data_IF_580722527656
#
_entry.id   IF_580722527656
#
_cell.length_a   1.000
_cell.length_b   1.000
_cell.length_c   1.000
_cell.angle_alpha   90.00
_cell.angle_beta   90.00
_cell.angle_gamma   90.00
#
_symmetry.space_group_name_H-M   'P 1'
#
loop_
_entity.id
_entity.type
_entity.pdbx_description
1 polymer ?
#
# COMPACT_ATOMS: atom_id res chain seq x y z
N UNK A 1 -21.54 -10.43 -9.09
CA UNK A 1 -20.20 -10.62 -8.25
C UNK A 1 -19.83 -10.25 -7.30
N UNK A 2 -19.14 -11.21 -6.15
CA UNK A 2 -18.90 -11.02 -4.95
C UNK A 2 -17.34 -10.73 -4.61
N UNK A 3 -17.07 -9.30 -4.01
CA UNK A 3 -15.66 -8.92 -4.15
C UNK A 3 -15.26 -10.18 -3.20
N UNK A 4 -13.69 -10.26 -3.73
CA UNK A 4 -12.89 -11.25 -2.86
C UNK A 4 -12.58 -10.74 -1.53
N UNK A 5 -12.79 -11.20 -0.44
CA UNK A 5 -12.57 -11.19 0.98
C UNK A 5 -10.51 -10.83 0.94
N UNK A 6 -10.09 -10.37 0.34
CA UNK A 6 -8.49 -10.15 0.29
C UNK A 6 -8.38 -9.05 0.28
N UNK A 7 -7.40 -8.73 1.06
CA UNK A 7 -6.94 -6.85 1.72
C UNK A 7 -5.71 -7.28 0.70
N UNK A 8 -5.47 -6.05 0.24
CA UNK A 8 -3.81 -5.54 -0.18
C UNK A 8 -3.57 -4.14 0.40
N UNK A 9 -2.22 -4.25 0.35
CA UNK A 9 -1.43 -3.12 0.43
C UNK A 9 -0.01 -3.01 -0.48
N UNK A 10 0.20 -1.62 -0.29
CA UNK A 10 1.65 -1.15 -1.22
C UNK A 10 2.78 -0.76 -0.52
N UNK A 11 3.82 -0.85 -0.37
CA UNK A 11 5.55 -0.75 0.67
C UNK A 11 6.55 -0.75 -0.42
N UNK A 12 7.22 0.07 -0.02
CA UNK A 12 8.74 0.30 -0.91
C UNK A 12 8.59 0.56 -2.32
N UNK A 13 7.78 1.88 -2.49
CA UNK A 13 7.54 2.60 -3.77
C UNK A 13 8.55 3.65 -4.10
N UNK A 14 9.97 3.97 -3.00
CA UNK A 14 10.45 4.84 -3.61
C UNK A 14 11.55 5.11 -4.52
N UNK A 15 12.05 5.93 -4.56
CA UNK A 15 12.65 6.33 -6.37
C UNK A 15 13.81 5.60 -6.57
N UNK A 16 14.57 4.56 -7.20
CA UNK A 16 16.03 4.44 -7.44
C UNK A 16 15.82 4.62 -8.90
N UNK A 17 15.37 6.00 -9.53
CA UNK A 17 15.23 6.60 -10.99
C UNK A 17 16.90 7.42 -11.45
N UNK A 18 17.50 7.34 -12.36
CA UNK A 18 18.43 7.79 -12.55
C UNK A 18 19.09 9.32 -12.33
N UNK A 19 17.59 10.10 -12.18
CA UNK A 19 17.77 11.57 -11.94
C UNK A 19 18.19 12.28 -11.28
N UNK A 20 18.44 11.27 -9.61
CA UNK A 20 19.33 11.82 -8.76
C UNK A 20 20.51 11.55 -8.55
N UNK A 21 20.96 10.85 -9.54
CA UNK A 21 22.69 10.76 -9.98
C UNK A 21 23.22 11.45 -10.99
N UNK A 22 22.17 12.11 -11.77
CA UNK A 22 23.02 12.87 -12.59
C UNK A 22 23.38 14.60 -11.41
N UNK A 23 22.75 14.69 -10.59
CA UNK A 23 23.17 15.60 -9.48
C UNK A 23 24.09 15.15 -8.30
N UNK A 24 24.84 13.90 -8.00
CA UNK A 24 25.12 13.82 -6.84
C UNK A 24 26.36 12.14 -6.76
N UNK A 25 26.57 11.53 -8.09
CA UNK A 25 27.32 11.23 -8.49
C UNK A 25 27.28 9.41 -7.57
N UNK A 26 27.98 8.16 -7.76
CA UNK A 26 27.89 6.93 -8.23
C UNK A 26 28.57 6.41 -6.79
N UNK A 27 28.67 6.81 -5.28
CA UNK A 27 28.83 6.54 -4.08
C UNK A 27 27.58 6.30 -3.55
N UNK A 28 26.22 6.86 -4.03
CA UNK A 28 24.96 7.14 -3.48
C UNK A 28 24.39 5.67 -4.35
N UNK A 29 24.94 4.83 -4.80
CA UNK A 29 23.94 3.38 -4.88
C UNK A 29 23.41 2.52 -3.64
N UNK A 30 24.45 2.85 -2.44
CA UNK A 30 23.42 2.15 -1.26
C UNK A 30 22.35 2.62 -0.48
N UNK A 31 22.81 4.26 -0.35
CA UNK A 31 22.27 5.19 0.22
C UNK A 31 21.03 5.25 -1.00
N UNK A 32 20.25 5.04 -2.10
CA UNK A 32 19.73 4.95 -3.17
C UNK A 32 18.56 3.48 -2.33
N UNK A 33 18.89 2.60 -2.31
CA UNK A 33 18.71 1.16 -1.69
C UNK A 33 17.46 1.78 -0.98
N UNK A 34 18.20 2.10 0.04
CA UNK A 34 17.75 2.54 1.48
C UNK A 34 16.93 3.63 1.32
N UNK A 35 16.51 4.85 0.57
CA UNK A 35 15.57 5.52 0.33
C UNK A 35 14.32 4.74 -0.14
N UNK A 36 14.51 4.47 -1.25
CA UNK A 36 13.80 3.13 -2.49
C UNK A 36 13.23 2.44 -1.18
N UNK A 37 13.60 1.43 -0.90
CA UNK A 37 12.87 0.36 1.08
C UNK A 37 12.06 0.97 1.47
N UNK A 38 12.49 2.09 1.63
CA UNK A 38 12.03 2.83 3.14
C UNK A 38 12.16 2.33 4.34
N UNK A 39 11.85 2.84 5.28
CA UNK A 39 11.85 1.88 6.70
C UNK A 39 10.33 1.36 7.08
N UNK A 40 10.35 -0.13 7.44
CA UNK A 40 8.66 -0.41 8.02
C UNK A 40 8.97 0.10 9.20
N UNK A 41 7.49 1.06 9.99
CA UNK A 41 7.55 1.32 11.22
C UNK A 41 6.59 0.43 11.82
N UNK A 42 6.24 0.50 13.22
CA UNK A 42 5.59 0.06 14.18
C UNK A 42 4.05 0.42 13.83
N UNK A 43 3.62 2.04 13.38
CA UNK A 43 2.83 2.05 12.69
C UNK A 43 2.15 1.32 11.54
N UNK A 44 3.27 0.84 10.26
CA UNK A 44 2.40 -0.20 9.32
C UNK A 44 2.18 -1.38 9.87
N UNK A 45 3.04 -2.35 11.53
CA UNK A 45 2.93 -3.35 11.37
C UNK A 45 1.52 -3.53 12.25
N UNK A 46 0.93 -2.65 12.84
CA UNK A 46 -0.44 -2.32 13.53
C UNK A 46 -1.32 -2.24 12.64
N UNK A 47 -1.16 -0.99 11.50
CA UNK A 47 -1.84 -1.41 10.00
C UNK A 47 -2.38 -2.94 9.91
N UNK A 48 -1.55 -3.45 9.01
CA UNK A 48 -1.38 -4.87 9.09
C UNK A 48 -2.49 -5.62 10.02
N UNK A 49 -2.19 -5.71 10.99
CA UNK A 49 -2.61 -6.32 12.94
C UNK A 49 -3.96 -6.23 12.74
N UNK A 50 -4.74 -4.82 12.48
CA UNK A 50 -5.80 -4.25 12.80
C UNK A 50 -6.67 -4.63 11.62
N UNK A 51 -6.61 -4.92 10.11
CA UNK A 51 -7.51 -5.04 9.01
C UNK A 51 -6.79 -6.56 9.26
N UNK A 52 -6.22 -7.30 9.94
CA UNK A 52 -6.44 -8.71 9.88
C UNK A 52 -7.30 -8.61 10.94
N UNK A 53 -7.38 -8.39 12.21
CA UNK A 53 -8.83 -8.38 13.27
C UNK A 53 -10.14 -8.11 13.00
N UNK A 54 -9.97 -7.10 12.46
CA UNK A 54 -11.19 -6.18 12.28
C UNK A 54 -12.13 -6.86 11.18
N UNK A 55 -10.96 -6.91 9.50
CA UNK A 55 -11.39 -6.95 8.42
C UNK A 55 -11.88 -8.83 8.30
N UNK A 56 -10.75 -9.53 8.79
CA UNK A 56 -10.57 -10.97 8.73
C UNK A 56 -10.44 -11.70 7.54
N UNK A 57 -9.63 -11.24 6.50
CA UNK A 57 -9.56 -11.07 5.81
C UNK A 57 -8.98 -13.05 4.71
N UNK A 58 -9.53 -13.21 3.96
CA UNK A 58 -8.98 -14.79 4.13
C UNK A 58 -7.33 -14.62 3.42
N UNK A 59 -7.01 -13.84 2.79
CA UNK A 59 -5.28 -13.21 2.46
C UNK A 59 -5.10 -11.86 2.48
N UNK A 60 -3.86 -11.53 3.36
CA UNK A 60 -3.51 -10.41 2.90
C UNK A 60 -2.24 -10.19 2.04
N UNK A 61 -2.24 -9.69 1.26
CA UNK A 61 -1.00 -9.16 0.25
C UNK A 61 -0.45 -8.34 0.34
N UNK A 62 1.05 -7.94 0.32
CA UNK A 62 1.67 -6.72 0.47
C UNK A 62 2.60 -6.73 -0.56
N UNK A 63 2.18 -5.77 -1.27
CA UNK A 63 2.82 -5.69 -2.90
C UNK A 63 4.15 -4.42 -2.70
N UNK A 64 5.19 -4.84 -2.87
CA UNK A 64 6.48 -3.83 -3.32
C UNK A 64 7.45 -3.70 -4.13
N UNK A 65 7.77 -3.08 -4.36
CA UNK A 65 8.93 -2.87 -5.47
C UNK A 65 10.44 -3.06 -4.75
N UNK A 66 10.59 -2.17 -3.65
CA UNK A 66 11.95 -2.89 -3.45
C UNK A 66 11.14 -3.17 -1.70
N UNK A 67 12.11 -4.16 -1.08
CA UNK A 67 11.98 -4.87 0.40
C UNK A 67 12.16 -4.09 1.23
N UNK A 68 11.38 -3.31 1.75
CA UNK A 68 11.69 -2.49 3.60
C UNK A 68 12.55 -3.12 4.35
N UNK A 69 13.06 -1.88 5.04
CA UNK A 69 13.73 -2.03 6.50
C UNK A 69 13.52 -2.33 7.61
N UNK A 70 14.29 -2.89 8.53
CA UNK A 70 14.13 -2.38 10.15
C UNK A 70 12.98 -3.96 10.90
N UNK A 71 12.92 -3.68 12.04
CA UNK A 71 12.31 -4.77 12.86
C UNK A 71 11.19 -5.23 13.06
N UNK A 72 10.20 -3.99 12.63
CA UNK A 72 8.95 -4.41 12.30
C UNK A 72 8.38 -4.92 10.90
N UNK A 73 9.00 -5.05 9.99
CA UNK A 73 9.34 -5.49 8.56
C UNK A 73 9.81 -7.57 8.86
N UNK A 74 10.51 -7.69 9.08
CA UNK A 74 10.94 -8.75 9.80
C UNK A 74 10.16 -9.44 10.57
N UNK A 75 9.37 -8.62 11.76
CA UNK A 75 8.67 -9.09 12.55
C UNK A 75 7.07 -9.72 11.66
N UNK A 76 6.72 -8.73 10.40
CA UNK A 76 5.32 -9.02 9.33
C UNK A 76 5.96 -10.03 9.01
N UNK A 77 6.90 -10.48 8.39
CA UNK A 77 7.19 -11.23 7.57
C UNK A 77 7.08 -12.68 8.36
N UNK A 78 7.44 -12.66 9.14
CA UNK A 78 7.41 -14.18 10.45
C UNK A 78 6.36 -14.42 11.16
N UNK A 79 5.35 -13.27 11.69
CA UNK A 79 3.96 -13.48 11.95
C UNK A 79 3.02 -14.39 11.56
N UNK A 80 2.76 -15.60 11.73
CA UNK A 80 1.58 -16.28 10.93
C UNK A 80 0.27 -15.72 11.03
N UNK A 81 -0.26 -15.02 12.04
CA UNK A 81 -1.18 -14.35 12.76
C UNK A 81 -1.91 -13.44 11.19
N UNK A 82 -0.58 -12.63 10.83
CA UNK A 82 -0.72 -11.57 9.95
C UNK A 82 -0.91 -12.59 8.15
N UNK A 83 -0.73 -13.86 8.18
CA UNK A 83 -0.92 -14.77 7.20
C UNK A 83 -0.74 -13.43 6.06
N UNK A 84 0.48 -12.74 5.47
CA UNK A 84 1.06 -12.34 4.84
C UNK A 84 1.48 -12.97 3.47
N UNK A 85 1.28 -12.62 2.01
CA UNK A 85 1.57 -12.93 0.89
C UNK A 85 2.25 -11.79 0.30
N UNK A 86 3.90 -11.81 0.17
CA UNK A 86 4.65 -10.86 0.00
C UNK A 86 4.43 -10.85 -1.81
N UNK A 87 4.47 -9.75 -2.55
CA UNK A 87 3.67 -9.44 -4.36
C UNK A 87 5.03 -8.39 -4.60
N UNK A 88 6.23 -9.27 -5.13
CA UNK A 88 7.37 -8.10 -5.81
C UNK A 88 6.25 -7.70 -7.34
N UNK A 89 6.36 -6.72 -7.09
CA UNK A 89 5.91 -5.78 -8.26
C UNK A 89 7.21 -4.55 -8.70
N UNK A 90 7.09 -4.89 -10.25
CA UNK A 90 8.04 -3.83 -10.97
C UNK A 90 7.76 -2.22 -10.67
N UNK A 91 9.18 -2.03 -10.24
CA UNK A 91 9.16 -0.27 -10.29
C UNK A 91 8.14 0.43 -11.22
N UNK A 92 6.82 1.42 -10.95
CA UNK A 92 6.54 1.92 -12.54
C UNK A 92 7.16 3.31 -12.33
N UNK A 93 7.96 3.45 -13.43
CA UNK A 93 8.65 4.10 -13.71
C UNK A 93 8.22 5.34 -15.17
N UNK A 94 7.22 4.92 -15.69
CA UNK A 94 6.72 5.85 -16.45
C UNK A 94 5.04 4.84 -16.91
N UNK A 95 4.02 6.35 -16.94
CA UNK A 95 2.70 5.57 -18.05
C UNK A 95 2.88 6.47 -19.08
N UNK A 96 2.11 5.42 -20.67
CA UNK A 96 2.18 5.64 -21.49
C UNK A 96 2.98 6.55 -21.97
N UNK A 97 4.58 6.51 -21.92
CA UNK A 97 5.72 6.94 -22.35
C UNK A 97 6.17 8.42 -21.71
N UNK A 98 5.50 9.02 -20.70
CA UNK A 98 5.22 9.40 -19.76
C UNK A 98 5.75 9.82 -18.30
N UNK A 99 7.30 10.25 -18.24
CA UNK A 99 8.20 9.67 -16.88
C UNK A 99 7.47 10.14 -15.61
N UNK A 100 7.01 9.17 -14.43
CA UNK A 100 6.48 9.68 -13.24
C UNK A 100 7.26 9.87 -11.98
N UNK A 101 7.54 11.62 -12.41
CA UNK A 101 8.29 12.34 -11.08
C UNK A 101 7.83 11.69 -9.56
N UNK A 102 6.94 11.64 -9.47
CA UNK A 102 6.09 11.70 -8.04
C UNK A 102 5.79 10.37 -8.10
N UNK A 103 5.79 9.87 -6.39
CA UNK A 103 5.77 8.60 -5.91
C UNK A 103 3.85 8.65 -5.77
N UNK A 104 3.24 9.23 -5.42
CA UNK A 104 1.90 9.41 -5.37
C UNK A 104 1.41 9.21 -6.64
N UNK A 105 1.62 9.53 -7.75
CA UNK A 105 0.85 9.01 -9.17
C UNK A 105 1.20 7.37 -9.22
N UNK A 106 2.40 6.55 -8.68
CA UNK A 106 3.05 5.80 -8.71
C UNK A 106 2.27 4.80 -7.83
N UNK A 107 1.76 4.96 -6.87
CA UNK A 107 0.79 4.34 -5.71
C UNK A 107 -0.71 4.30 -6.60
N UNK A 108 -1.29 5.56 -7.44
CA UNK A 108 -2.60 5.21 -8.16
C UNK A 108 -2.79 3.90 -8.57
N UNK A 109 -1.69 4.23 -9.79
CA UNK A 109 -1.93 3.02 -11.14
C UNK A 109 -1.59 2.09 -10.25
N UNK A 110 -0.98 1.34 -9.57
CA UNK A 110 -0.30 -0.06 -8.64
C UNK A 110 -1.62 -0.58 -8.16
N UNK A 111 -2.57 0.62 -7.68
CA UNK A 111 -3.52 0.21 -6.54
C UNK A 111 -4.72 0.07 -7.77
N UNK A 112 -4.59 0.16 -8.81
CA UNK A 112 -6.02 0.08 -9.99
C UNK A 112 -5.39 -1.29 -10.44
N UNK A 113 -4.34 -1.44 -10.84
CA UNK A 113 -3.63 -3.15 -11.57
C UNK A 113 -3.67 -3.66 -10.40
N UNK A 114 -3.69 -3.29 -9.77
CA UNK A 114 -4.23 -4.61 -8.20
C UNK A 114 -5.75 -5.05 -8.27
N UNK A 115 -6.21 -3.70 -8.15
CA UNK A 115 -7.84 -4.10 -7.85
C UNK A 115 -8.26 -4.90 -8.73
N UNK A 116 -7.94 -4.55 -10.47
CA UNK A 116 -8.18 -4.84 -11.34
C UNK A 116 -7.77 -6.27 -11.70
N UNK A 117 -6.46 -6.88 -11.29
CA UNK A 117 -6.11 -8.39 -10.89
C UNK A 117 -6.44 -9.16 -10.38
N UNK A 118 -6.88 -8.63 -8.93
CA UNK A 118 -7.34 -9.23 -7.82
C UNK A 118 -8.42 -8.97 -7.31
N UNK A 119 -9.01 -7.96 -7.57
CA UNK A 119 -10.34 -7.62 -6.71
C UNK A 119 -10.00 -7.24 -5.05
N UNK A 120 -11.04 -7.03 -4.41
CA UNK A 120 -11.01 -7.07 -2.89
C UNK A 120 -10.44 -5.57 -3.17
N UNK A 121 -10.38 -5.51 -1.44
CA UNK A 121 -10.12 -4.40 -0.78
C UNK A 121 -8.28 -3.61 -0.89
N UNK A 122 -8.15 -2.83 -1.26
CA UNK A 122 -7.00 -1.98 -1.07
C UNK A 122 -7.36 -0.93 0.41
N UNK A 123 -6.11 -0.54 1.32
CA UNK A 123 -5.76 0.20 1.78
C UNK A 123 -4.53 0.65 1.74
N UNK A 124 -3.78 1.68 2.68
CA UNK A 124 -2.87 2.37 2.72
C UNK A 124 -2.33 1.90 4.09
N UNK A 125 -0.84 2.03 4.33
CA UNK A 125 -0.35 1.43 5.36
C UNK A 125 -0.37 2.38 6.16
N UNK A 126 -0.79 3.50 6.39
CA UNK A 126 -1.40 4.75 7.62
C UNK A 126 -3.05 4.61 8.04
N UNK A 127 -3.77 3.72 7.22
CA UNK A 127 -5.07 3.66 7.67
C UNK A 127 -5.12 2.61 8.21
N UNK A 128 -5.63 2.69 9.71
CA UNK A 128 -6.01 2.18 10.87
C UNK A 128 -7.47 1.50 10.84
N UNK A 129 -7.88 0.10 10.66
CA UNK A 129 -9.28 -0.63 10.46
C UNK A 129 -9.99 -0.70 12.15
N UNK A 130 -10.91 0.61 12.42
CA UNK A 130 -11.84 0.12 14.00
C UNK A 130 -12.22 -0.63 13.78
N UNK A 131 -13.23 -0.83 12.41
CA UNK A 131 -14.11 -1.46 12.45
C UNK A 131 -14.54 -2.61 11.08
N UNK A 132 -15.30 -3.68 11.04
CA UNK A 132 -15.48 -4.64 9.91
C UNK A 132 -15.83 -3.76 9.22
N UNK A 133 -15.74 -4.26 7.52
CA UNK A 133 -15.84 -3.65 6.23
C UNK A 133 -17.62 -4.61 5.56
N UNK A 134 -18.13 -5.34 6.35
CA UNK A 134 -18.68 -6.32 6.04
C UNK A 134 -20.62 -5.29 5.60
N UNK A 135 -20.80 -4.42 6.53
CA UNK A 135 -21.87 -3.53 6.24
C UNK A 135 -21.32 -2.51 4.52
N UNK A 136 -20.44 -2.53 4.40
CA UNK A 136 -20.08 -1.63 2.96
C UNK A 136 -19.80 -2.90 2.04
N UNK A 137 -19.47 -4.05 2.36
CA UNK A 137 -19.87 -5.12 1.47
C UNK A 137 -20.70 -5.80 0.92
N UNK A 138 -21.52 -6.00 2.17
CA UNK A 138 -22.82 -6.31 2.36
C UNK A 138 -23.65 -5.75 0.60
N UNK A 139 -23.67 -4.81 0.38
CA UNK A 139 -24.34 -3.68 -0.04
C UNK A 139 -23.81 -3.63 -1.48
N UNK A 140 -22.71 -4.13 -1.83
CA UNK A 140 -22.04 -3.79 -3.13
C UNK A 140 -22.54 -4.24 -4.31
N UNK A 141 -23.39 -4.70 -4.65
CA UNK A 141 -24.80 -4.78 -5.95
C UNK A 141 -24.64 -3.78 -6.37
N UNK A 142 -24.11 -2.59 -5.73
CA UNK A 142 -24.67 -1.20 -6.13
C UNK A 142 -23.29 -0.44 -6.27
N UNK A 143 -22.29 -1.12 -6.03
CA UNK A 143 -21.36 -0.32 -6.01
C UNK A 143 -19.19 -1.01 -6.48
N UNK A 144 -19.65 -0.01 -7.70
CA UNK A 144 -18.22 -1.14 -8.41
C UNK A 144 -16.81 -0.32 -7.72
N UNK A 145 -16.90 0.73 -7.10
CA UNK A 145 -15.75 1.42 -5.94
C UNK A 145 -16.21 2.67 -4.89
N UNK A 146 -15.79 1.57 -4.03
CA UNK A 146 -16.01 3.06 -2.47
C UNK A 146 -14.85 3.88 -2.32
N UNK A 147 -14.63 5.03 -3.24
CA UNK A 147 -13.56 5.67 -2.31
C UNK A 147 -14.13 7.40 -1.50
N UNK A 148 -13.36 6.63 -0.16
CA UNK A 148 -13.72 7.82 1.04
C UNK A 148 -13.36 9.37 0.37
N UNK A 149 -14.25 9.96 0.63
CA UNK A 149 -13.42 11.87 0.40
C UNK A 149 -13.60 11.87 1.92
N UNK A 150 -12.93 12.61 2.79
CA UNK A 150 -13.49 13.01 3.90
C UNK A 150 -13.40 15.06 3.80
N UNK A 151 -14.93 14.84 3.56
CA UNK A 151 -15.22 16.05 3.64
C UNK A 151 -14.24 16.95 4.84
N UNK A 152 -13.62 18.63 4.74
CA UNK A 152 -13.36 19.50 5.68
C UNK A 152 -15.06 20.06 5.92
N UNK A 153 -15.79 19.51 6.60
CA UNK A 153 -17.04 20.42 7.49
C UNK A 153 -16.06 20.82 9.03
N UNK A 154 -15.57 21.75 8.99
CA UNK A 154 -14.98 22.72 9.85
C UNK A 154 -16.14 22.94 10.72
N UNK A 155 -16.76 22.23 11.34
CA UNK A 155 -17.82 22.62 12.14
C UNK A 155 -17.35 24.15 13.31
N UNK A 156 -17.44 24.94 12.89
CA UNK A 156 -17.17 26.35 13.86
C UNK A 156 -18.20 25.81 14.58
N UNK A 157 -17.92 25.59 15.67
CA UNK A 157 -19.08 26.02 16.89
C UNK A 157 -18.59 27.29 17.66
N UNK A 158 -19.80 27.97 17.03
CA UNK A 158 -20.10 29.61 17.82
C UNK A 158 -20.50 29.08 19.28
#
# INVERSE_FOLDING_TARGET
YEIPNTVHFITGQGDASESILDQFGPRLGYRRLERASGEFHLINYLVLLSARQQIKPTQIYLHYSFEPTGYWWLKAKQDRQLNLTLVKIPPITSIYNHPLHHHAHRSDIARLEILDKYGGIYLYLDVLVLKSFSKLISNSYQVEAIFAWEDKQYNTIC
#
